data_IF_933645138748
#
_entry.id   IF_933645138748
#
_cell.length_a   1.000
_cell.length_b   1.000
_cell.length_c   1.000
_cell.angle_alpha   90.00
_cell.angle_beta   90.00
_cell.angle_gamma   90.00
#
_symmetry.space_group_name_H-M   'P 1'
#
loop_
_entity.id
_entity.type
_entity.pdbx_description
1 polymer ?
#
# COMPACT_ATOMS: atom_id res chain seq x y z
N UNK A 1 -7.74 12.41 -13.15
CA UNK A 1 -8.34 13.13 -12.09
C UNK A 1 -6.70 13.73 -11.58
N UNK A 2 -6.37 14.38 -11.23
CA UNK A 2 -5.27 14.48 -10.56
C UNK A 2 -5.27 14.83 -9.38
N UNK A 3 -4.52 14.89 -8.18
CA UNK A 3 -4.51 15.26 -6.61
C UNK A 3 -4.51 16.26 -6.94
N UNK A 4 -5.36 17.13 -5.96
CA UNK A 4 -5.88 18.59 -5.81
C UNK A 4 -5.53 18.77 -4.20
N UNK A 5 -4.71 19.39 -3.86
CA UNK A 5 -4.43 20.50 -2.20
C UNK A 5 -5.31 21.03 -1.99
N UNK A 6 -6.07 21.29 -0.84
CA UNK A 6 -7.41 21.58 -0.16
C UNK A 6 -8.53 20.73 -0.44
N UNK A 7 -8.45 19.54 -1.33
CA UNK A 7 -9.90 19.11 -1.16
C UNK A 7 -9.50 17.48 -0.69
N UNK A 8 -10.64 17.07 0.05
CA UNK A 8 -10.70 16.13 0.57
C UNK A 8 -10.51 14.78 -0.38
N UNK A 9 -9.64 13.48 -0.14
CA UNK A 9 -9.32 12.73 -0.76
C UNK A 9 -10.57 12.22 -0.58
N UNK A 10 -11.37 11.31 -1.92
CA UNK A 10 -11.76 10.23 -1.91
C UNK A 10 -11.56 8.75 -1.40
N UNK A 11 -12.55 8.07 -0.87
CA UNK A 11 -12.25 7.25 -0.11
C UNK A 11 -11.83 5.90 -1.00
N UNK A 12 -10.43 5.75 -0.88
CA UNK A 12 -10.32 4.17 -1.26
C UNK A 12 -11.60 3.23 -1.85
N UNK A 13 -11.19 2.67 -3.08
CA UNK A 13 -11.89 1.65 -3.91
C UNK A 13 -11.41 0.60 -3.64
N UNK A 14 -11.58 0.00 -3.15
CA UNK A 14 -10.53 -1.12 -3.24
C UNK A 14 -11.84 -2.87 -2.88
N UNK A 15 -11.12 -3.55 -3.99
CA UNK A 15 -11.94 -5.20 -3.78
C UNK A 15 -12.09 -5.70 -2.72
N UNK A 16 -10.82 -5.66 -1.94
CA UNK A 16 -10.26 -6.21 -0.94
C UNK A 16 -9.53 -5.85 0.33
N UNK A 17 -9.45 -6.28 1.83
CA UNK A 17 -8.63 -5.71 2.35
C UNK A 17 -8.07 -7.65 2.86
N UNK A 18 -6.62 -7.52 2.53
CA UNK A 18 -5.82 -8.45 3.28
C UNK A 18 -4.93 -8.46 4.34
N UNK A 19 -5.09 -7.29 4.87
CA UNK A 19 -4.43 -7.38 6.68
C UNK A 19 -4.95 -6.60 7.04
N UNK A 20 -5.19 -6.50 8.46
CA UNK A 20 -5.69 -5.44 9.32
C UNK A 20 -7.48 -6.17 9.60
N UNK A 21 -8.03 -5.29 10.34
CA UNK A 21 -9.70 -4.97 9.95
C UNK A 21 -9.91 -3.66 9.13
N UNK A 22 -9.92 -4.22 7.90
CA UNK A 22 -10.18 -3.34 7.24
C UNK A 22 -10.86 -1.86 7.57
N UNK A 23 -10.31 -0.56 6.39
CA UNK A 23 -10.18 0.91 6.59
C UNK A 23 -10.79 1.59 5.75
N UNK A 24 -10.92 2.69 6.12
CA UNK A 24 -10.60 3.41 4.62
C UNK A 24 -10.58 5.12 5.54
N UNK A 25 -10.12 5.84 4.52
CA UNK A 25 -9.87 7.53 4.81
C UNK A 25 -11.13 8.29 5.90
N UNK A 26 -12.26 7.67 5.32
CA UNK A 26 -12.93 8.61 6.04
C UNK A 26 -12.88 8.59 7.73
N UNK A 27 -12.56 6.63 7.89
CA UNK A 27 -12.19 6.62 9.79
C UNK A 27 -10.60 7.33 10.39
N UNK A 28 -10.43 7.91 9.51
CA UNK A 28 -8.60 8.68 10.01
C UNK A 28 -9.14 10.28 9.69
N UNK A 29 -10.16 10.74 10.17
CA UNK A 29 -10.44 12.15 10.43
C UNK A 29 -9.30 12.93 11.44
N UNK A 30 -8.47 13.71 11.15
CA UNK A 30 -7.67 14.45 11.96
C UNK A 30 -6.43 13.90 12.03
N UNK A 31 -6.38 12.73 11.18
CA UNK A 31 -4.68 12.05 11.21
C UNK A 31 -4.24 12.17 9.89
N UNK A 32 -2.91 12.08 9.87
CA UNK A 32 -2.36 11.78 8.73
C UNK A 32 -2.47 10.77 8.11
N UNK A 33 -2.46 10.45 7.22
CA UNK A 33 -2.54 9.02 6.03
C UNK A 33 -1.55 9.22 5.02
N UNK A 34 -0.76 8.23 5.31
CA UNK A 34 0.02 8.02 4.08
C UNK A 34 -0.28 6.71 2.99
N UNK A 35 -0.67 6.72 1.94
CA UNK A 35 -1.47 5.33 0.81
C UNK A 35 0.18 5.74 0.24
N UNK A 36 0.88 4.34 0.39
CA UNK A 36 2.02 3.35 -0.86
C UNK A 36 1.31 2.69 -1.65
N UNK A 37 0.84 3.21 -2.43
CA UNK A 37 0.46 3.03 -4.00
C UNK A 37 1.66 1.81 -4.84
N UNK A 38 1.55 0.30 -4.79
CA UNK A 38 2.68 -0.50 -5.08
C UNK A 38 1.93 -1.55 -6.22
N UNK A 39 2.82 -2.48 -6.44
CA UNK A 39 2.70 -3.51 -7.58
C UNK A 39 3.58 -4.58 -7.16
N UNK A 40 3.04 -5.67 -6.35
CA UNK A 40 3.38 -7.05 -6.01
C UNK A 40 4.57 -7.28 -6.96
N UNK A 41 4.42 -7.25 -8.38
CA UNK A 41 5.89 -6.80 -9.10
C UNK A 41 6.58 -5.84 -9.68
N UNK A 42 6.80 -5.34 -8.65
CA UNK A 42 7.37 -3.94 -8.68
C UNK A 42 8.49 -3.89 -8.02
N UNK A 43 9.98 -3.64 -8.88
CA UNK A 43 10.99 -4.09 -7.64
C UNK A 43 11.36 -2.22 -7.60
N UNK A 44 11.08 -1.27 -7.93
CA UNK A 44 11.24 -0.48 -7.77
C UNK A 44 9.93 0.17 -6.29
N UNK A 45 9.40 -0.40 -6.07
CA UNK A 45 8.20 -0.79 -5.26
C UNK A 45 9.03 -1.30 -3.34
N UNK A 46 9.27 -2.47 -4.09
CA UNK A 46 10.30 -3.38 -2.55
C UNK A 46 11.67 -2.36 -2.41
N UNK A 47 12.39 -1.89 -3.25
CA UNK A 47 13.48 -1.46 -3.18
C UNK A 47 13.50 0.09 -2.67
N UNK A 48 12.95 0.34 -2.73
CA UNK A 48 12.73 2.12 -2.04
C UNK A 48 11.09 2.71 -1.33
N UNK A 49 10.31 2.41 -2.37
CA UNK A 49 8.82 2.82 -1.64
C UNK A 49 8.30 1.99 -0.62
N UNK A 50 7.99 0.98 -0.24
CA UNK A 50 7.92 0.16 0.50
C UNK A 50 8.32 0.35 1.63
N UNK A 51 10.27 0.31 1.90
CA UNK A 51 10.82 0.70 2.86
C UNK A 51 10.68 1.82 3.53
N UNK A 52 10.69 3.36 2.87
CA UNK A 52 10.18 4.41 2.80
C UNK A 52 8.72 4.29 3.79
N UNK A 53 8.12 4.14 3.59
CA UNK A 53 6.56 3.82 4.48
C UNK A 53 6.58 3.17 5.52
N UNK A 54 7.41 1.99 5.80
CA UNK A 54 7.82 1.45 6.87
C UNK A 54 8.43 1.93 7.92
N UNK A 55 9.46 3.18 7.51
CA UNK A 55 10.36 4.12 8.01
C UNK A 55 9.78 4.85 8.73
N UNK A 56 8.75 5.68 7.26
CA UNK A 56 7.78 6.66 8.40
C UNK A 56 6.84 6.52 9.29
N UNK A 57 6.30 5.04 9.06
CA UNK A 57 5.11 4.58 9.67
C UNK A 57 6.06 4.24 11.49
N UNK A 58 7.02 3.87 11.37
CA UNK A 58 8.05 3.69 12.62
C UNK A 58 8.25 4.89 13.53
N UNK A 59 8.48 5.86 12.85
CA UNK A 59 8.80 7.21 13.23
C UNK A 59 7.82 7.83 13.42
N UNK A 60 6.65 7.52 12.93
CA UNK A 60 5.56 8.38 13.32
C UNK A 60 4.52 7.85 14.22
N UNK A 61 4.11 6.50 14.36
CA UNK A 61 2.72 5.64 14.58
C UNK A 61 2.40 6.47 15.70
N UNK A 62 3.31 7.40 16.66
CA UNK A 62 2.67 8.01 17.88
C UNK A 62 2.36 9.33 18.08
N UNK A 63 1.99 9.49 16.49
CA UNK A 63 1.84 10.89 16.17
C UNK A 63 1.01 11.22 15.27
N UNK A 64 0.01 9.98 15.05
CA UNK A 64 -1.48 10.04 14.67
C UNK A 64 -0.78 9.89 12.83
N UNK A 65 -0.19 9.32 12.89
CA UNK A 65 -0.10 8.28 11.03
C UNK A 65 -0.21 7.72 11.18
N UNK A 66 -0.98 7.65 9.65
CA UNK A 66 -1.02 6.26 9.60
C UNK A 66 -0.72 5.69 8.12
N UNK A 67 -0.12 4.82 8.01
CA UNK A 67 0.14 4.32 6.71
C UNK A 67 -1.03 2.81 6.08
N UNK A 68 -1.44 3.08 4.94
CA UNK A 68 -2.41 2.02 3.85
C UNK A 68 -1.50 1.90 3.20
N UNK A 69 -1.19 0.17 2.27
CA UNK A 69 -0.65 0.05 1.75
C UNK A 69 -1.61 -0.54 0.45
N UNK A 70 -1.79 0.04 -0.58
CA UNK A 70 -2.64 -0.59 -1.37
C UNK A 70 -1.61 -0.87 -2.42
N UNK A 71 -2.47 -2.42 -2.93
CA UNK A 71 -1.81 -2.96 -4.24
C UNK A 71 -2.68 -2.70 -5.26
N UNK A 72 -2.24 -2.12 -6.28
CA UNK A 72 -2.81 -1.78 -7.90
C UNK A 72 -2.24 -2.70 -8.78
N UNK A 73 -2.87 -3.00 -9.42
CA UNK A 73 -2.42 -3.97 -11.01
C UNK A 73 -3.19 -2.58 -12.56
N UNK A 74 -1.84 -2.55 -13.17
CA UNK A 74 -2.10 -2.20 -14.15
C UNK A 74 -1.08 -2.49 -15.46
N UNK A 75 -0.30 -3.47 -15.22
CA UNK A 75 0.31 -4.73 -15.69
C UNK A 75 0.39 -5.52 -15.35
N UNK A 76 1.03 -6.68 -15.97
CA UNK A 76 1.41 -8.18 -15.23
C UNK A 76 0.72 -8.64 -14.31
N UNK A 77 -0.88 -8.84 -15.47
CA UNK A 77 -1.60 -8.75 -14.54
C UNK A 77 -1.77 -10.46 -14.09
N UNK A 78 -1.10 -11.09 -14.09
CA UNK A 78 -0.72 -12.59 -14.20
C UNK A 78 -0.07 -12.79 -12.68
N UNK A 79 0.50 -11.74 -12.44
CA UNK A 79 2.10 -11.40 -10.93
C UNK A 79 1.05 -10.89 -10.31
N UNK A 80 0.52 -9.92 -9.99
CA UNK A 80 -0.60 -8.90 -9.73
C UNK A 80 -1.47 -9.00 -9.46
N UNK A 81 -1.75 -9.99 -8.77
CA UNK A 81 -2.81 -10.73 -8.38
C UNK A 81 -3.33 -10.96 -6.85
N UNK A 82 -4.49 -11.13 -5.97
CA UNK A 82 -4.89 -11.12 -4.85
C UNK A 82 -4.03 -12.17 -3.99
N UNK A 83 -3.88 -13.11 -4.61
CA UNK A 83 -2.95 -14.50 -4.15
C UNK A 83 -2.17 -14.80 -4.03
N UNK A 84 -1.23 -13.64 -5.26
CA UNK A 84 0.56 -12.97 -4.53
C UNK A 84 0.58 -12.19 -3.49
N UNK A 85 -0.52 -11.34 -3.63
CA UNK A 85 -0.63 -10.01 -2.21
C UNK A 85 -0.73 -10.54 -1.14
N UNK A 86 -2.00 -11.92 -1.23
CA UNK A 86 -1.87 -12.49 0.28
C UNK A 86 -0.24 -13.15 0.46
N UNK A 87 0.10 -14.32 -0.59
CA UNK A 87 1.33 -14.93 0.04
C UNK A 87 2.29 -13.86 0.53
N UNK A 88 2.95 -12.46 -0.32
CA UNK A 88 3.33 -11.43 0.14
C UNK A 88 2.77 -10.88 1.71
N UNK A 89 1.60 -10.86 2.14
CA UNK A 89 1.54 -10.70 3.56
C UNK A 89 1.69 -11.47 4.81
N UNK A 90 1.13 -12.86 4.34
CA UNK A 90 1.26 -13.86 5.13
C UNK A 90 3.46 -14.23 4.88
N UNK A 91 3.95 -14.47 4.05
CA UNK A 91 5.26 -15.03 4.08
C UNK A 91 6.05 -14.23 3.80
N UNK A 92 6.02 -13.15 3.19
CA UNK A 92 6.98 -12.00 3.30
C UNK A 92 7.37 -12.53 1.49
N UNK A 93 7.23 -13.64 0.88
CA UNK A 93 7.41 -13.98 -0.24
C UNK A 93 7.22 -13.02 -1.55
N UNK A 94 8.15 -12.18 -2.22
CA UNK A 94 7.95 -11.82 -3.10
C UNK A 94 7.65 -12.59 -4.60
N UNK A 95 7.51 -12.04 -5.75
CA UNK A 95 7.30 -12.91 -7.23
C UNK A 95 8.16 -11.91 -8.17
N UNK A 96 8.34 -13.13 -9.32
CA UNK A 96 8.10 -12.20 -10.36
C UNK A 96 9.46 -11.35 -10.59
N UNK A 97 9.80 -10.41 -11.18
CA UNK A 97 11.00 -9.32 -11.52
C UNK A 97 11.13 -8.83 -9.98
N UNK A 98 10.27 -8.56 -9.28
CA UNK A 98 10.88 -8.68 -7.47
C UNK A 98 11.68 -9.30 -7.07
N UNK A 99 11.38 -10.46 -6.86
CA UNK A 99 12.01 -12.05 -6.65
C UNK A 99 13.77 -11.73 -6.67
N UNK A 100 14.00 -11.67 -8.55
CA UNK A 100 15.27 -11.24 -9.13
C UNK A 100 16.06 -10.25 -8.80
N UNK A 101 15.58 -9.13 -7.72
CA UNK A 101 16.25 -8.20 -6.77
C UNK A 101 16.95 -8.41 -5.80
#
# INVERSE_FOLDING_TARGET
MSAQIGKKAPNLKVSEWVQGNGSNLDQHSGNVVLVEVFQVNCPGCFMYGIPESIEIFNKYKSKDVSVLGMATAFEDFDKNTLKNLELLVETGKVVGETEKC
#
